data_IF_230403317293
#
_entry.id   IF_230403317293
#
_cell.length_a   1.000
_cell.length_b   1.000
_cell.length_c   1.000
_cell.angle_alpha   90.00
_cell.angle_beta   90.00
_cell.angle_gamma   90.00
#
_symmetry.space_group_name_H-M   'P 1'
#
loop_
_entity.id
_entity.type
_entity.pdbx_description
1 polymer ?
#
# COMPACT_ATOMS: atom_id res chain seq x y z
N UNK A 1 2.88 1.18 21.28
CA UNK A 1 2.37 2.10 20.75
C UNK A 1 1.08 2.07 20.11
N UNK A 2 0.02 2.83 20.24
CA UNK A 2 -1.70 2.72 19.70
C UNK A 2 -1.40 4.00 18.96
N UNK A 3 -1.92 3.49 17.41
CA UNK A 3 -2.20 4.25 16.49
C UNK A 3 -3.64 3.90 15.39
N UNK A 4 -4.07 4.69 14.69
CA UNK A 4 -5.21 4.03 14.04
C UNK A 4 -4.85 3.96 12.55
N UNK A 5 -6.07 3.41 12.06
CA UNK A 5 -6.29 3.63 10.66
C UNK A 5 -6.18 4.40 9.46
N UNK A 6 -6.15 5.56 10.01
CA UNK A 6 -6.14 7.13 9.47
C UNK A 6 -4.80 7.64 9.26
N UNK A 7 -4.55 7.42 10.80
CA UNK A 7 -3.23 8.22 11.14
C UNK A 7 -2.11 7.07 11.90
N UNK A 8 -0.95 6.73 10.83
CA UNK A 8 -0.73 5.75 11.45
C UNK A 8 0.84 6.02 11.87
N UNK A 9 1.04 7.21 12.57
CA UNK A 9 2.48 8.13 13.04
C UNK A 9 3.20 8.03 11.84
N UNK A 10 4.57 7.90 12.18
CA UNK A 10 5.74 8.06 10.87
C UNK A 10 6.26 9.05 10.83
N UNK A 11 6.65 8.94 9.29
CA UNK A 11 7.28 10.06 8.36
C UNK A 11 6.65 10.28 7.17
N UNK A 12 6.52 11.34 6.71
CA UNK A 12 6.59 11.06 4.90
C UNK A 12 7.41 11.01 4.13
N UNK A 13 7.38 9.79 3.68
CA UNK A 13 8.58 9.88 2.69
C UNK A 13 8.34 9.83 1.26
N UNK A 14 7.39 10.05 1.07
CA UNK A 14 7.30 10.80 -0.62
C UNK A 14 5.73 11.34 -1.04
N UNK A 15 6.32 12.20 -1.24
CA UNK A 15 5.19 13.20 -1.46
C UNK A 15 4.82 14.05 -3.18
N UNK A 16 3.92 13.41 -3.98
CA UNK A 16 4.19 13.44 -5.28
C UNK A 16 3.15 13.92 -6.33
N UNK A 17 2.61 14.08 -7.47
CA UNK A 17 1.18 14.08 -8.42
C UNK A 17 0.22 12.74 -7.72
N UNK A 18 1.61 11.59 -7.85
CA UNK A 18 0.72 10.29 -8.17
C UNK A 18 0.55 9.62 -6.59
N UNK A 19 1.37 10.16 -5.70
CA UNK A 19 0.87 9.41 -4.43
C UNK A 19 1.66 10.12 -2.86
N UNK A 20 1.26 10.00 -1.71
CA UNK A 20 1.82 10.33 -0.43
C UNK A 20 2.21 8.87 0.00
N UNK A 21 3.54 8.76 0.63
CA UNK A 21 3.47 7.38 1.57
C UNK A 21 4.03 7.64 2.75
N UNK A 22 3.58 7.49 3.49
CA UNK A 22 4.06 7.52 4.72
C UNK A 22 4.84 6.13 5.33
N UNK A 23 5.76 6.03 6.39
CA UNK A 23 6.49 5.01 6.76
C UNK A 23 6.27 4.90 8.61
N UNK A 24 5.68 4.40 8.91
CA UNK A 24 6.18 4.00 10.55
C UNK A 24 6.82 2.95 10.87
N UNK A 25 8.38 3.33 11.56
CA UNK A 25 9.11 2.30 11.44
C UNK A 25 9.44 2.12 13.13
N UNK A 26 8.60 2.49 13.88
CA UNK A 26 8.57 2.17 15.36
C UNK A 26 9.10 0.72 15.89
N UNK A 27 9.10 -0.41 14.87
CA UNK A 27 8.98 -1.49 15.21
C UNK A 27 11.12 -1.86 14.97
N UNK A 28 11.34 -2.95 14.98
CA UNK A 28 12.67 -3.17 14.27
C UNK A 28 12.96 -3.88 12.82
N UNK A 29 11.64 -4.59 13.07
CA UNK A 29 11.31 -6.05 11.81
C UNK A 29 10.52 -5.78 10.96
N UNK A 30 9.50 -4.96 11.37
CA UNK A 30 8.23 -4.35 10.62
C UNK A 30 7.85 -3.23 10.57
N UNK A 31 7.97 -2.88 9.22
CA UNK A 31 7.55 -1.64 9.25
C UNK A 31 5.80 -1.50 8.42
N UNK A 32 4.99 -0.77 8.98
CA UNK A 32 3.38 0.07 8.95
C UNK A 32 3.72 0.89 7.66
N UNK A 33 3.13 0.60 6.52
CA UNK A 33 3.70 1.82 5.37
C UNK A 33 1.72 2.44 4.97
N UNK A 34 1.64 3.70 5.04
CA UNK A 34 0.32 3.92 4.34
C UNK A 34 0.62 4.91 2.86
N UNK A 35 -0.20 4.59 2.02
CA UNK A 35 0.13 4.82 0.75
C UNK A 35 -1.16 5.76 0.04
N UNK A 36 -1.60 6.91 -0.03
CA UNK A 36 -2.32 8.08 -0.84
C UNK A 36 -2.51 7.97 -1.97
N UNK A 37 -3.18 7.03 -2.84
CA UNK A 37 -3.10 6.94 -3.96
C UNK A 37 -4.03 7.75 -4.68
N UNK A 38 -3.30 9.21 -5.29
CA UNK A 38 -4.42 10.02 -6.21
C UNK A 38 -5.48 9.35 -7.23
N UNK A 39 -6.65 10.21 -7.58
CA UNK A 39 -7.17 9.70 -8.50
C UNK A 39 -6.42 9.52 -10.18
N UNK A 40 -6.85 8.34 -10.53
CA UNK A 40 -6.39 7.85 -11.70
C UNK A 40 -4.85 7.56 -11.66
N UNK A 41 -4.40 7.60 -10.67
CA UNK A 41 -2.59 7.72 -10.51
C UNK A 41 -2.77 5.96 -10.43
N UNK A 42 -1.05 5.03 -10.33
CA UNK A 42 -1.02 4.00 -10.23
C UNK A 42 0.20 3.80 -10.04
N UNK A 43 0.80 2.61 -8.64
CA UNK A 43 1.96 2.74 -8.06
C UNK A 43 2.65 2.01 -9.54
N UNK A 44 4.10 1.98 -9.12
CA UNK A 44 5.56 1.63 -10.03
C UNK A 44 5.29 0.35 -10.11
N UNK A 45 4.46 -0.44 -9.10
CA UNK A 45 4.59 -2.02 -9.36
C UNK A 45 6.14 -2.57 -8.97
N UNK A 46 5.98 -3.71 -8.43
CA UNK A 46 7.24 -4.34 -7.79
C UNK A 46 7.01 -5.60 -7.16
N UNK A 47 8.45 -6.34 -7.19
CA UNK A 47 7.81 -7.70 -6.50
C UNK A 47 9.57 -7.62 -5.92
N UNK A 48 9.02 -8.24 -4.84
CA UNK A 48 10.39 -8.10 -3.10
C UNK A 48 10.11 -9.96 -3.13
N UNK A 49 11.83 -10.09 -3.79
CA UNK A 49 12.17 -11.85 -3.20
C UNK A 49 12.31 -11.69 -1.52
N UNK A 50 11.98 -12.90 -1.12
CA UNK A 50 11.94 -12.90 0.42
C UNK A 50 11.23 -12.43 1.40
N UNK A 51 10.37 -11.57 0.32
CA UNK A 51 9.27 -10.60 1.60
C UNK A 51 7.90 -10.86 1.12
N UNK A 52 7.23 -11.18 2.11
CA UNK A 52 5.48 -11.02 1.88
C UNK A 52 5.03 -9.83 2.47
N UNK A 53 4.23 -9.34 2.04
CA UNK A 53 3.26 -8.43 2.58
C UNK A 53 1.79 -8.61 2.51
N UNK A 54 1.40 -7.61 3.51
CA UNK A 54 0.02 -7.52 3.92
C UNK A 54 -0.64 -6.12 3.26
N UNK A 55 -1.74 -6.00 2.84
CA UNK A 55 -2.21 -4.78 1.88
C UNK A 55 -3.57 -4.82 2.90
N UNK A 56 -3.85 -3.80 3.74
CA UNK A 56 -5.06 -3.35 4.18
C UNK A 56 -5.48 -1.92 3.77
N UNK A 57 -6.71 -2.01 2.84
CA UNK A 57 -7.07 -0.84 1.66
C UNK A 57 -8.40 -0.43 2.87
N UNK A 58 -7.81 1.08 2.89
CA UNK A 58 -8.95 1.63 4.30
C UNK A 58 -10.28 2.08 3.71
N UNK A 59 -10.20 3.39 1.86
CA UNK A 59 -10.33 3.87 1.85
C UNK A 59 -10.80 3.63 0.32
N UNK A 60 -11.80 4.20 -1.05
CA UNK A 60 -11.56 4.67 -2.10
C UNK A 60 -11.74 2.93 -2.73
N UNK A 61 -11.53 2.97 -4.24
CA UNK A 61 -11.52 1.73 -4.80
C UNK A 61 -10.34 1.44 -6.06
N UNK A 62 -10.04 0.04 -6.28
CA UNK A 62 -9.50 0.51 -7.50
C UNK A 62 -9.36 -1.38 -8.15
N UNK A 63 -8.14 -1.28 -8.53
CA UNK A 63 -7.21 -2.81 -8.92
C UNK A 63 -6.50 -3.09 -8.62
N UNK A 64 -6.13 -4.22 -8.23
CA UNK A 64 -4.65 -4.57 -8.06
C UNK A 64 -4.43 -5.47 -8.80
N UNK A 65 -3.32 -5.46 -9.44
CA UNK A 65 -2.09 -6.80 -10.12
C UNK A 65 -1.46 -7.54 -9.23
N UNK A 66 -1.36 -9.33 -9.29
CA UNK A 66 -0.85 -9.86 -8.94
C UNK A 66 -0.47 -11.08 -9.45
N UNK A 67 0.79 -10.69 -9.99
CA UNK A 67 1.33 -11.82 -11.33
C UNK A 67 0.43 -11.44 -12.53
N UNK A 68 -0.07 -12.32 -12.78
CA UNK A 68 -0.99 -12.06 -14.17
C UNK A 68 -2.61 -12.39 -13.56
N UNK A 69 -3.08 -11.91 -12.54
CA UNK A 69 -4.34 -12.26 -11.79
C UNK A 69 -4.58 -10.76 -11.67
N UNK A 70 -5.69 -10.33 -11.99
CA UNK A 70 -6.39 -8.87 -11.55
C UNK A 70 -7.85 -8.91 -10.79
N UNK A 71 -7.53 -8.46 -9.43
CA UNK A 71 -8.69 -8.22 -8.72
C UNK A 71 -8.67 -6.78 -8.44
N UNK A 72 -10.73 -6.84 -8.67
CA UNK A 72 -11.17 -5.22 -7.42
C UNK A 72 -10.79 -5.29 -6.32
N UNK A 73 -10.34 -3.74 -5.63
CA UNK A 73 -9.96 -4.03 -4.46
C UNK A 73 -10.62 -2.89 -3.87
N UNK A 74 -11.00 -2.61 -2.76
CA UNK A 74 -12.38 -1.59 -1.78
C UNK A 74 -11.76 -1.27 -0.51
N UNK A 75 -12.29 -0.07 -0.40
CA UNK A 75 -11.84 0.05 1.50
C UNK A 75 -12.69 -1.64 2.50
N UNK A 76 -11.75 -1.66 3.38
CA UNK A 76 -12.12 -3.09 4.19
C UNK A 76 -11.24 -4.27 3.22
N UNK A 77 -10.75 -4.15 2.20
CA UNK A 77 -10.49 -5.47 1.75
C UNK A 77 -8.98 -5.79 2.27
N UNK A 78 -8.70 -6.68 2.26
CA UNK A 78 -7.40 -7.32 3.06
C UNK A 78 -6.73 -8.13 1.88
N UNK A 79 -5.66 -7.84 1.10
CA UNK A 79 -4.91 -8.36 0.22
C UNK A 79 -3.83 -9.28 0.97
N UNK A 80 -3.61 -9.99 0.70
CA UNK A 80 -1.81 -11.15 1.37
C UNK A 80 -1.10 -11.29 0.27
N UNK A 81 -0.14 -11.27 -0.24
CA UNK A 81 1.04 -10.68 -1.21
C UNK A 81 2.18 -12.01 -0.85
N UNK A 82 2.21 -13.09 -1.23
CA UNK A 82 2.93 -14.20 -1.24
C UNK A 82 4.43 -13.32 -1.55
N UNK A 83 5.55 -14.62 -0.91
CA UNK A 83 6.93 -13.98 -1.53
C UNK A 83 7.17 -13.99 -3.10
N UNK A 84 7.59 -13.12 -3.59
CA UNK A 84 7.96 -12.81 -5.26
C UNK A 84 7.13 -13.11 -6.12
N UNK A 85 5.64 -12.66 -5.80
CA UNK A 85 4.66 -11.99 -6.08
C UNK A 85 4.84 -10.68 -6.75
N UNK A 86 4.78 -10.58 -8.06
CA UNK A 86 4.69 -8.84 -8.60
C UNK A 86 3.10 -8.20 -8.44
N UNK A 87 3.75 -7.13 -7.31
CA UNK A 87 2.09 -6.42 -7.17
C UNK A 87 1.69 -4.68 -7.66
N UNK A 88 0.83 -4.38 -7.95
CA UNK A 88 0.53 -3.16 -8.86
C UNK A 88 -0.60 -2.77 -8.38
N UNK A 89 -0.81 -1.52 -8.17
CA UNK A 89 -2.10 -1.19 -7.20
C UNK A 89 -2.27 0.41 -8.47
N UNK A 90 -4.12 0.30 -8.81
CA UNK A 90 -4.47 1.14 -9.80
C UNK A 90 -5.79 1.75 -8.63
N UNK A 91 -5.60 3.30 -9.01
CA UNK A 91 -6.67 3.94 -8.58
C UNK A 91 -7.89 4.04 -9.88
N UNK A 92 -8.64 3.68 -9.62
CA UNK A 92 -10.01 3.63 -10.84
C UNK A 92 -10.37 4.82 -10.66
N UNK A 93 -10.46 5.80 -9.59
CA UNK A 93 -11.58 6.75 -9.32
C UNK A 93 -11.19 8.28 -10.06
N UNK A 94 -11.89 9.02 -10.20
CA UNK A 94 -11.31 10.19 -11.16
C UNK A 94 -11.40 11.23 -9.85
N UNK A 95 -11.66 10.67 -8.65
CA UNK A 95 -12.27 11.96 -7.48
C UNK A 95 -11.91 11.78 -6.33
N UNK A 96 -11.77 10.67 -5.92
CA UNK A 96 -11.58 9.71 -4.83
C UNK A 96 -9.77 8.97 -4.23
N UNK A 97 -9.61 9.18 -3.47
CA UNK A 97 -7.80 8.70 -3.30
C UNK A 97 -8.66 7.35 -2.70
N UNK A 98 -7.37 6.93 -3.27
CA UNK A 98 -7.35 5.41 -2.93
C UNK A 98 -5.97 4.43 -2.23
N UNK A 99 -6.67 4.71 -1.01
CA UNK A 99 -5.82 5.15 0.76
C UNK A 99 -5.49 3.09 1.28
N UNK A 100 -4.55 2.99 1.26
CA UNK A 100 -3.93 1.61 2.07
C UNK A 100 -3.13 1.88 2.94
N UNK A 101 -2.64 0.65 3.34
CA UNK A 101 -2.05 0.58 4.66
C UNK A 101 -1.16 -1.19 4.70
N UNK A 102 0.13 -0.82 4.72
CA UNK A 102 0.76 -1.74 4.41
C UNK A 102 1.57 -2.87 5.70
N UNK A 103 1.57 -3.53 6.05
CA UNK A 103 2.64 -3.96 6.74
C UNK A 103 3.72 -5.36 5.96
N UNK A 104 4.83 -4.98 6.27
CA UNK A 104 6.37 -5.57 5.51
C UNK A 104 7.15 -5.71 6.55
N UNK A 105 8.42 -7.00 6.11
CA UNK A 105 9.25 -6.75 7.10
C UNK A 105 10.01 -5.90 6.50
N UNK A 106 10.57 -5.00 7.20
CA UNK A 106 11.54 -3.84 6.95
C UNK A 106 12.85 -4.26 6.54
N UNK A 107 13.01 -3.35 5.23
CA UNK A 107 14.35 -2.81 4.17
C UNK A 107 14.42 -1.71 4.01
N UNK A 108 15.70 -1.77 3.34
CA UNK A 108 16.23 -0.75 2.99
C UNK A 108 15.10 -0.24 1.58
N UNK A 109 14.52 0.96 1.52
CA UNK A 109 14.06 1.18 0.32
C UNK A 109 14.77 2.42 -0.69
#
# INVERSE_FOLDING_TARGET
MKINKDDIGGELIRDTHVYKVIDNKYLNNLTLSKTILNPLQQTGGHKHEGLEEVYFFIRGFGRMELDDVVIIVKGGDIVLIPDGVFHKVYNESQRETLEFNCVFQSYER
#
